data_IF_447873824165
#
_entry.id   IF_447873824165
#
_cell.length_a   1.000
_cell.length_b   1.000
_cell.length_c   1.000
_cell.angle_alpha   90.00
_cell.angle_beta   90.00
_cell.angle_gamma   90.00
#
_symmetry.space_group_name_H-M   'P 1'
#
loop_
_entity.id
_entity.type
_entity.pdbx_description
1 polymer ?
#
# COMPACT_ATOMS: atom_id res chain seq x y z
N UNK A 1 -57.85 2.40 4.10
CA UNK A 1 -56.55 2.63 5.66
C UNK A 1 -55.27 1.41 4.93
N UNK A 2 -55.44 0.08 4.27
CA UNK A 2 -54.42 -0.48 4.00
C UNK A 2 -53.52 0.30 2.86
N UNK A 3 -53.95 0.96 1.84
CA UNK A 3 -52.99 1.45 0.81
C UNK A 3 -51.80 2.88 1.70
N UNK A 4 -52.02 3.15 2.85
CA UNK A 4 -51.55 4.46 3.26
C UNK A 4 -50.51 3.64 4.40
N UNK A 5 -51.04 2.56 5.06
CA UNK A 5 -50.09 1.53 5.32
C UNK A 5 -48.70 0.92 4.70
N UNK A 6 -49.37 0.21 2.83
CA UNK A 6 -48.43 -0.20 2.41
C UNK A 6 -47.52 0.87 2.13
N UNK A 7 -47.86 2.41 1.88
CA UNK A 7 -46.87 3.34 1.45
C UNK A 7 -46.15 3.50 2.43
N UNK A 8 -46.01 3.88 3.81
CA UNK A 8 -45.73 3.96 5.17
C UNK A 8 -44.30 2.59 4.74
N UNK A 9 -44.73 1.52 4.60
CA UNK A 9 -43.58 0.51 4.68
C UNK A 9 -42.91 0.40 3.70
N UNK A 10 -43.26 0.84 2.61
CA UNK A 10 -42.72 1.12 1.03
C UNK A 10 -41.20 1.94 1.78
N UNK A 11 -41.56 2.86 2.27
CA UNK A 11 -40.58 4.48 2.40
C UNK A 11 -39.56 3.81 3.81
N UNK A 12 -40.40 3.12 4.88
CA UNK A 12 -39.37 2.71 5.67
C UNK A 12 -38.38 1.61 5.20
N UNK A 13 -38.81 1.17 4.46
CA UNK A 13 -37.85 -0.38 3.71
C UNK A 13 -36.77 0.59 2.93
N UNK A 14 -37.13 1.32 2.27
CA UNK A 14 -36.11 2.66 0.90
C UNK A 14 -34.91 3.18 1.88
N UNK A 15 -35.31 3.88 3.10
CA UNK A 15 -34.54 4.47 4.07
C UNK A 15 -34.10 3.15 5.00
N UNK A 16 -33.93 2.58 4.90
CA UNK A 16 -32.71 1.28 5.59
C UNK A 16 -31.87 0.62 4.34
N UNK A 17 -32.07 1.34 3.36
CA UNK A 17 -31.00 0.98 1.88
C UNK A 17 -29.81 1.97 2.06
N UNK A 18 -30.04 2.77 2.76
CA UNK A 18 -28.93 3.35 2.54
C UNK A 18 -28.08 3.73 4.23
N UNK A 19 -28.31 2.51 5.25
CA UNK A 19 -27.92 2.13 6.19
C UNK A 19 -26.39 1.04 6.54
N UNK A 20 -25.96 1.47 5.55
CA UNK A 20 -24.95 0.25 5.25
C UNK A 20 -23.86 0.79 6.46
N UNK A 21 -22.88 -0.47 6.78
CA UNK A 21 -21.96 0.03 8.34
C UNK A 21 -21.22 0.43 7.57
N UNK A 22 -20.69 2.12 8.08
CA UNK A 22 -19.40 2.30 7.68
C UNK A 22 -18.58 1.84 7.09
N UNK A 23 -18.15 2.01 5.87
CA UNK A 23 -17.07 1.28 5.74
C UNK A 23 -15.98 1.86 5.54
N UNK A 24 -15.29 1.82 6.68
CA UNK A 24 -13.85 2.44 7.22
C UNK A 24 -13.11 0.98 6.94
N UNK A 25 -11.88 2.01 6.19
CA UNK A 25 -10.30 1.20 6.26
C UNK A 25 -10.31 0.73 7.67
N UNK A 26 -10.46 -0.29 7.43
CA UNK A 26 -9.62 -1.50 8.90
C UNK A 26 -8.28 -1.30 8.71
N UNK A 27 -7.43 -1.24 9.79
CA UNK A 27 -6.50 -0.69 10.13
C UNK A 27 -5.63 -1.17 9.14
N UNK A 28 -5.07 -0.11 8.23
CA UNK A 28 -4.13 -0.17 7.33
C UNK A 28 -3.08 -1.42 8.10
N UNK A 29 -3.08 -2.76 7.02
CA UNK A 29 -2.11 -3.76 7.07
C UNK A 29 -0.76 -2.82 6.43
N UNK A 30 -0.13 -2.85 7.72
CA UNK A 30 1.56 -2.57 7.78
C UNK A 30 1.81 -3.91 6.47
N UNK A 31 2.50 -2.86 5.42
CA UNK A 31 3.57 -4.06 4.52
C UNK A 31 4.46 -4.24 4.99
N UNK A 32 5.00 -5.80 4.83
CA UNK A 32 6.22 -6.66 5.39
C UNK A 32 7.73 -6.02 5.53
N UNK A 33 8.65 -5.73 5.50
CA UNK A 33 9.73 -5.02 5.76
C UNK A 33 10.56 -5.30 4.12
N UNK A 34 11.08 -4.37 3.58
CA UNK A 34 11.60 -4.96 1.97
C UNK A 34 12.48 -5.46 2.06
N UNK A 35 13.60 -5.87 3.13
CA UNK A 35 14.28 -6.81 3.47
C UNK A 35 14.17 -8.31 3.23
N UNK A 36 12.28 -8.23 4.23
CA UNK A 36 12.40 -9.77 4.60
C UNK A 36 11.43 -10.42 3.63
N UNK A 37 11.38 -9.79 2.50
CA UNK A 37 10.27 -10.30 1.44
C UNK A 37 11.81 -10.96 -0.22
N UNK A 38 12.78 -10.94 0.39
CA UNK A 38 13.37 -11.15 -0.76
C UNK A 38 13.83 -12.81 -0.69
N UNK A 39 13.21 -13.89 -1.37
CA UNK A 39 13.42 -14.70 -1.07
C UNK A 39 13.68 -16.52 -2.25
N UNK A 40 14.05 -15.17 -3.25
CA UNK A 40 14.41 -16.21 -4.53
C UNK A 40 15.14 -16.05 -5.89
N UNK A 41 15.61 -15.95 -6.93
CA UNK A 41 16.59 -16.28 -7.51
C UNK A 41 17.05 -14.53 -8.51
N UNK A 42 15.87 -13.78 -7.85
CA UNK A 42 15.54 -12.27 -8.33
C UNK A 42 16.09 -11.41 -7.48
N UNK A 43 17.15 -11.75 -6.35
CA UNK A 43 17.50 -10.91 -5.30
C UNK A 43 18.69 -10.31 -6.25
N UNK A 44 18.58 -9.04 -6.43
CA UNK A 44 19.62 -8.40 -7.29
C UNK A 44 21.37 -8.30 -6.44
N UNK A 45 22.43 -8.91 -7.09
CA UNK A 45 23.51 -9.14 -6.64
C UNK A 45 24.08 -7.70 -5.58
N UNK A 46 24.49 -7.81 -4.75
CA UNK A 46 25.56 -6.69 -3.80
C UNK A 46 24.73 -6.47 -2.43
N UNK A 47 23.53 -7.45 -2.08
CA UNK A 47 23.06 -7.42 -0.77
C UNK A 47 22.32 -8.71 -0.36
N UNK A 48 22.45 -8.71 0.47
CA UNK A 48 21.49 -10.16 1.52
C UNK A 48 19.90 -10.18 1.73
N UNK A 49 19.21 -10.75 1.87
CA UNK A 49 18.26 -11.42 1.55
C UNK A 49 17.89 -11.35 3.34
N UNK A 50 17.29 -10.53 3.97
CA UNK A 50 17.29 -10.55 5.72
C UNK A 50 17.65 -9.83 6.60
N UNK A 51 18.79 -9.07 5.37
CA UNK A 51 20.11 -8.09 6.13
C UNK A 51 19.24 -6.57 5.96
N UNK A 52 18.89 -6.32 6.69
CA UNK A 52 18.43 -4.73 6.79
C UNK A 52 19.49 -3.39 6.38
N UNK A 53 20.93 -4.13 6.87
CA UNK A 53 22.43 -3.05 6.51
C UNK A 53 21.99 -3.04 5.55
N UNK A 54 22.30 -3.91 4.59
CA UNK A 54 23.03 -4.34 3.25
C UNK A 54 21.91 -4.23 2.09
N UNK A 55 20.84 -4.11 2.79
CA UNK A 55 19.62 -3.70 1.71
C UNK A 55 19.75 -1.90 2.26
N UNK A 56 19.81 -1.27 2.67
CA UNK A 56 19.89 0.32 2.74
C UNK A 56 21.06 0.90 2.56
N UNK A 57 22.36 -0.24 2.52
CA UNK A 57 23.72 0.16 1.69
C UNK A 57 23.23 0.11 -0.02
N UNK A 58 22.76 -0.92 0.01
CA UNK A 58 22.00 -1.19 -1.86
C UNK A 58 21.07 -0.29 -2.27
N UNK A 59 20.42 0.10 -1.41
CA UNK A 59 19.66 1.45 -1.78
C UNK A 59 20.17 2.55 -1.94
N UNK A 60 21.25 3.40 -1.34
CA UNK A 60 22.52 4.00 -0.68
C UNK A 60 22.78 4.59 -2.35
N UNK A 61 23.45 3.38 -2.50
CA UNK A 61 24.42 3.22 -4.05
C UNK A 61 23.50 3.08 -4.88
N UNK A 62 21.93 2.58 -4.82
CA UNK A 62 21.71 3.24 -6.35
C UNK A 62 20.52 4.53 -6.48
N UNK A 63 20.85 4.95 -5.13
CA UNK A 63 19.91 6.33 -5.27
C UNK A 63 21.26 7.49 -5.71
N UNK A 64 22.67 7.12 -5.18
CA UNK A 64 23.70 7.81 -6.14
C UNK A 64 23.51 7.86 -7.39
N UNK A 65 23.29 6.70 -8.18
CA UNK A 65 24.03 6.23 -9.73
C UNK A 65 22.73 6.87 -9.91
N UNK A 66 21.59 7.73 -9.19
CA UNK A 66 20.51 8.45 -10.33
C UNK A 66 20.30 9.19 -9.82
N UNK A 67 21.64 10.18 -9.08
CA UNK A 67 21.84 11.82 -8.97
C UNK A 67 22.89 12.38 -9.64
N UNK A 68 22.08 13.30 -10.78
CA UNK A 68 22.43 13.57 -11.59
C UNK A 68 23.49 14.64 -11.14
N UNK A 69 23.65 15.31 -10.02
CA UNK A 69 25.02 16.70 -9.34
C UNK A 69 25.88 15.43 -9.45
N UNK A 70 26.33 14.00 -8.77
CA UNK A 70 26.96 13.36 -8.84
C UNK A 70 27.51 12.49 -10.27
N UNK A 71 26.78 12.00 -11.33
CA UNK A 71 27.02 11.81 -12.39
C UNK A 71 27.25 12.54 -13.32
N UNK A 72 27.10 14.10 -13.64
CA UNK A 72 27.66 14.68 -14.18
C UNK A 72 29.18 15.34 -13.57
N UNK A 73 29.41 15.76 -12.07
CA UNK A 73 30.77 15.94 -11.85
C UNK A 73 31.25 14.48 -11.69
N UNK A 74 31.39 13.40 -11.80
CA UNK A 74 31.88 12.51 -12.88
C UNK A 74 32.92 12.32 -14.11
N UNK A 75 32.20 13.12 -15.16
CA UNK A 75 31.97 13.01 -16.30
C UNK A 75 32.97 14.34 -17.25
N UNK A 76 33.38 14.80 -15.84
CA UNK A 76 34.39 16.52 -15.99
C UNK A 76 35.69 15.62 -15.47
#
# INVERSE_FOLDING_TARGET
MIGRIVLIAALATGLAACGEKAQTASAKKSDAAPWEGARDAFVAPGWKAGDKGSWEAQMRTRAQGQNEYSRSAAQK
#
